data_IF_466214571059
#
_entry.id   IF_466214571059
#
_cell.length_a   1.000
_cell.length_b   1.000
_cell.length_c   1.000
_cell.angle_alpha   90.00
_cell.angle_beta   90.00
_cell.angle_gamma   90.00
#
_symmetry.space_group_name_H-M   'P 1'
#
loop_
_entity.id
_entity.type
_entity.pdbx_description
1 polymer ?
#
# COMPACT_ATOMS: atom_id res chain seq x y z
N UNK A 1 4.73 22.97 -14.87
CA UNK A 1 5.14 22.60 -13.93
C UNK A 1 5.76 21.12 -13.87
N UNK A 2 6.73 20.97 -14.02
CA UNK A 2 7.54 19.73 -14.06
C UNK A 2 7.22 18.70 -13.02
N UNK A 3 7.31 19.17 -11.67
CA UNK A 3 7.58 17.89 -10.89
C UNK A 3 5.89 17.07 -10.33
N UNK A 4 4.68 17.92 -11.33
CA UNK A 4 3.49 17.16 -11.46
C UNK A 4 3.61 16.10 -12.79
N UNK A 5 4.27 16.12 -13.94
CA UNK A 5 3.84 14.94 -14.74
C UNK A 5 5.40 14.33 -15.11
N UNK A 6 6.62 14.80 -14.14
CA UNK A 6 7.76 13.67 -14.15
C UNK A 6 8.34 13.19 -12.88
N UNK A 7 7.95 13.86 -11.87
CA UNK A 7 7.86 13.43 -10.24
C UNK A 7 7.46 12.38 -10.02
N UNK A 8 8.29 11.19 -9.02
CA UNK A 8 8.09 10.28 -8.38
C UNK A 8 7.45 10.96 -7.32
N UNK A 9 6.37 10.43 -6.67
CA UNK A 9 5.78 11.06 -5.10
C UNK A 9 6.35 9.88 -4.34
N UNK A 10 7.13 9.86 -3.46
CA UNK A 10 7.59 9.25 -2.39
C UNK A 10 6.15 9.54 -0.63
N UNK A 11 6.74 8.59 -0.18
CA UNK A 11 5.96 8.27 1.30
C UNK A 11 6.93 9.27 2.00
N UNK A 12 6.06 10.32 2.92
CA UNK A 12 7.24 11.17 3.78
C UNK A 12 7.70 10.44 5.05
N UNK A 13 6.95 9.43 5.60
CA UNK A 13 7.22 8.59 6.94
C UNK A 13 8.45 7.79 6.14
N UNK A 14 8.01 6.91 5.30
CA UNK A 14 9.00 5.37 4.73
C UNK A 14 9.98 5.83 3.83
N UNK A 15 9.62 6.84 2.82
CA UNK A 15 10.44 6.87 1.93
C UNK A 15 10.34 6.16 0.76
N UNK A 16 9.55 5.43 0.46
CA UNK A 16 9.27 4.18 -0.53
C UNK A 16 8.53 5.14 -1.82
N UNK A 17 8.85 4.96 -2.96
CA UNK A 17 7.94 5.49 -4.06
C UNK A 17 6.17 5.00 -4.37
N UNK A 18 5.46 6.20 -4.65
CA UNK A 18 3.97 5.95 -4.50
C UNK A 18 3.72 5.90 -6.12
N UNK A 19 3.16 4.67 -6.69
CA UNK A 19 2.57 4.48 -8.17
C UNK A 19 1.24 3.96 -7.94
N UNK A 20 0.19 4.46 -8.62
CA UNK A 20 -1.50 4.25 -8.69
C UNK A 20 -1.20 3.57 -9.97
N UNK A 21 -1.92 2.30 -10.56
CA UNK A 21 -1.62 1.45 -11.77
C UNK A 21 -3.33 1.08 -11.45
N UNK A 22 -3.78 1.20 -13.01
CA UNK A 22 -5.10 0.60 -13.63
C UNK A 22 -5.17 -0.90 -13.41
N UNK A 23 -5.92 -1.79 -13.17
CA UNK A 23 -6.14 -3.33 -13.05
C UNK A 23 -5.11 -3.94 -14.60
N UNK A 24 -6.02 -3.16 -15.32
CA UNK A 24 -5.41 -3.56 -17.15
C UNK A 24 -3.74 -2.91 -16.77
N UNK A 25 -3.46 -1.85 -16.13
CA UNK A 25 -1.83 -1.92 -16.27
C UNK A 25 -1.00 -3.15 -15.22
N UNK A 26 -1.76 -3.40 -14.53
CA UNK A 26 -1.36 -4.34 -13.51
C UNK A 26 -1.50 -5.88 -14.04
N UNK A 27 -2.25 -5.91 -14.91
CA UNK A 27 -2.62 -7.59 -15.65
C UNK A 27 -1.35 -7.58 -16.50
N UNK A 28 -1.08 -6.00 -17.78
CA UNK A 28 -0.11 -5.94 -18.53
C UNK A 28 1.03 -6.05 -18.12
N UNK A 29 1.27 -6.01 -16.76
CA UNK A 29 2.65 -6.19 -16.25
C UNK A 29 2.92 -7.73 -15.92
N UNK A 30 2.17 -8.19 -14.91
CA UNK A 30 2.23 -9.40 -14.76
C UNK A 30 1.77 -10.31 -16.22
N UNK A 31 1.52 -10.08 -17.05
CA UNK A 31 1.64 -10.74 -18.53
C UNK A 31 3.07 -10.39 -19.32
N UNK A 32 3.97 -9.74 -18.67
CA UNK A 32 5.42 -9.35 -19.15
C UNK A 32 5.95 -10.78 -18.61
N UNK A 33 5.41 -11.32 -17.38
CA UNK A 33 6.54 -12.36 -17.03
C UNK A 33 7.10 -13.54 -18.24
N UNK A 34 7.45 -14.59 -17.68
CA UNK A 34 8.27 -15.89 -18.48
C UNK A 34 6.70 -16.67 -18.67
N UNK A 35 6.72 -17.05 -19.80
CA UNK A 35 5.31 -18.06 -20.21
C UNK A 35 5.78 -19.01 -18.86
N UNK A 36 4.70 -20.21 -18.31
CA UNK A 36 4.63 -20.91 -17.35
C UNK A 36 4.95 -20.58 -16.15
N UNK A 37 5.13 -19.52 -15.57
CA UNK A 37 5.23 -18.74 -14.65
C UNK A 37 4.14 -18.84 -13.69
N UNK A 38 4.48 -19.34 -12.22
CA UNK A 38 3.53 -19.68 -11.25
C UNK A 38 3.31 -18.33 -10.39
N UNK A 39 2.75 -18.06 -10.48
CA UNK A 39 2.29 -16.86 -9.34
C UNK A 39 0.94 -17.04 -8.34
N UNK A 40 1.16 -16.32 -7.39
CA UNK A 40 -0.67 -16.32 -6.09
C UNK A 40 -0.52 -14.64 -6.09
N UNK A 41 -1.31 -14.28 -6.23
CA UNK A 41 -2.22 -13.12 -5.69
C UNK A 41 -2.62 -12.92 -4.59
N UNK A 42 -1.91 -12.23 -4.14
CA UNK A 42 -1.92 -11.98 -2.43
C UNK A 42 -2.78 -10.32 -2.40
N UNK A 43 -3.55 -10.48 -1.30
CA UNK A 43 -4.27 -8.93 -0.88
C UNK A 43 -3.89 -8.88 0.53
N UNK A 44 -2.72 -7.80 0.45
CA UNK A 44 -2.65 -7.29 1.91
C UNK A 44 -3.50 -6.93 3.33
N UNK A 45 -4.03 -7.42 3.69
CA UNK A 45 -5.43 -6.90 4.53
C UNK A 45 -4.33 -6.69 5.83
N UNK A 46 -3.56 -6.81 6.18
CA UNK A 46 -2.60 -6.36 7.79
C UNK A 46 -1.22 -5.71 7.06
N UNK A 47 -0.03 -4.82 6.94
CA UNK A 47 1.06 -4.73 6.61
C UNK A 47 1.87 -3.66 8.16
N UNK A 48 2.28 -4.34 8.82
CA UNK A 48 3.54 -3.83 10.06
C UNK A 48 2.74 -3.45 10.75
N UNK A 49 1.35 -4.39 11.19
CA UNK A 49 0.72 -3.77 12.54
C UNK A 49 0.91 -4.61 13.87
N UNK A 50 1.28 -4.35 14.93
CA UNK A 50 0.74 -4.65 16.20
C UNK A 50 -0.08 -5.52 16.87
N UNK A 51 -0.73 -6.63 17.22
CA UNK A 51 -1.39 -7.38 17.48
C UNK A 51 -1.77 -8.82 17.24
N UNK A 52 -2.92 -9.83 17.36
CA UNK A 52 -2.78 -11.06 17.44
C UNK A 52 -3.51 -10.99 16.25
N UNK A 53 -4.47 -10.12 16.18
CA UNK A 53 -5.73 -10.05 14.71
C UNK A 53 -6.35 -11.50 14.73
N UNK A 54 -6.77 -12.01 15.47
CA UNK A 54 -7.33 -13.30 15.64
C UNK A 54 -9.17 -13.34 15.49
N UNK A 55 -9.46 -11.72 15.12
CA UNK A 55 -11.31 -11.64 14.86
C UNK A 55 -10.70 -11.63 13.21
N UNK A 56 -9.95 -10.97 12.67
CA UNK A 56 -9.68 -10.89 11.46
C UNK A 56 -9.15 -11.91 10.48
N UNK A 57 -8.58 -12.84 11.52
CA UNK A 57 -8.34 -14.21 10.69
C UNK A 57 -10.12 -15.23 10.69
N UNK A 58 -10.46 -15.02 11.46
CA UNK A 58 -11.64 -15.83 11.24
C UNK A 58 -12.87 -14.85 10.69
N UNK A 59 -12.65 -13.94 10.38
CA UNK A 59 -13.59 -13.03 9.35
C UNK A 59 -13.04 -13.79 8.35
N UNK A 60 -12.25 -13.65 7.88
CA UNK A 60 -11.52 -14.09 6.99
C UNK A 60 -11.89 -15.64 6.39
N UNK A 61 -11.73 -16.52 7.51
CA UNK A 61 -12.70 -17.40 7.15
C UNK A 61 -14.04 -18.13 6.85
N UNK A 62 -14.62 -16.80 7.39
CA UNK A 62 -15.63 -17.17 7.62
C UNK A 62 -16.51 -16.13 5.78
N UNK A 63 -15.60 -15.63 5.31
CA UNK A 63 -15.35 -14.88 3.77
C UNK A 63 -14.82 -16.57 2.78
N UNK A 64 -14.64 -17.46 3.43
CA UNK A 64 -14.61 -18.59 2.45
C UNK A 64 -13.04 -18.95 1.91
N UNK A 65 -12.23 -17.86 2.68
CA UNK A 65 -10.76 -18.02 2.45
C UNK A 65 -10.17 -19.16 3.11
N UNK A 66 -9.25 -19.71 2.49
CA UNK A 66 -8.48 -21.48 3.07
C UNK A 66 -7.18 -20.76 3.10
N UNK A 67 -6.30 -20.06 3.01
CA UNK A 67 -4.45 -20.24 2.90
C UNK A 67 -4.85 -18.55 3.15
N UNK A 68 -3.23 -18.31 4.38
CA UNK A 68 -2.98 -16.68 4.23
C UNK A 68 -1.22 -17.08 4.27
N UNK A 69 -0.87 -15.89 3.80
CA UNK A 69 0.42 -15.59 4.14
C UNK A 69 0.89 -14.35 5.19
N UNK A 70 1.30 -15.46 6.28
CA UNK A 70 1.94 -14.32 7.60
C UNK A 70 3.34 -14.22 7.72
N UNK A 71 3.83 -13.18 7.84
CA UNK A 71 5.09 -12.96 8.21
C UNK A 71 6.41 -13.52 7.04
N UNK A 72 5.41 -13.92 6.07
CA UNK A 72 6.01 -14.97 4.68
C UNK A 72 5.93 -16.28 4.69
N UNK A 73 5.15 -17.03 5.74
CA UNK A 73 5.10 -18.05 5.94
C UNK A 73 3.78 -18.45 5.33
N UNK A 74 3.37 -19.04 4.67
CA UNK A 74 2.04 -19.80 3.91
C UNK A 74 1.26 -20.60 5.25
N UNK A 75 0.15 -20.52 5.51
CA UNK A 75 -0.40 -21.58 6.42
C UNK A 75 -1.87 -21.37 6.14
N UNK A 76 -3.03 -22.42 6.70
CA UNK A 76 -3.80 -22.71 6.42
C UNK A 76 -4.94 -21.85 7.52
N UNK A 77 -6.08 -21.09 7.21
CA UNK A 77 -6.75 -20.12 7.88
C UNK A 77 -6.83 -21.01 9.42
N UNK A 78 -7.23 -22.43 8.90
CA UNK A 78 -7.96 -22.87 10.13
C UNK A 78 -6.53 -23.13 11.04
N UNK A 79 -4.95 -23.64 10.56
CA UNK A 79 -4.26 -23.88 11.50
C UNK A 79 -3.19 -22.66 11.88
N UNK A 80 -3.56 -21.20 11.92
CA UNK A 80 -3.02 -20.14 11.62
C UNK A 80 -2.19 -20.59 13.92
N UNK A 81 -1.04 -20.19 14.09
CA UNK A 81 -0.40 -19.79 14.84
C UNK A 81 -1.35 -18.64 15.56
N UNK A 82 -0.95 -18.64 16.99
CA UNK A 82 -1.60 -17.55 17.87
C UNK A 82 -0.34 -16.32 17.91
N UNK A 83 -0.78 -15.49 16.87
CA UNK A 83 0.29 -14.29 16.51
C UNK A 83 0.67 -13.29 18.23
N UNK A 84 1.36 -12.45 18.48
CA UNK A 84 1.92 -11.93 19.41
C UNK A 84 2.03 -10.90 19.81
N UNK A 85 1.04 -9.78 20.58
CA UNK A 85 0.36 -8.85 20.29
C UNK A 85 1.23 -7.54 20.41
N UNK A 86 2.24 -7.94 20.86
CA UNK A 86 3.40 -6.94 21.04
C UNK A 86 4.44 -6.49 19.79
N UNK A 87 4.02 -7.66 18.36
CA UNK A 87 4.73 -7.71 17.57
C UNK A 87 4.58 -6.86 16.23
N UNK A 88 4.87 -6.43 15.45
CA UNK A 88 4.75 -6.36 13.97
C UNK A 88 4.14 -7.09 13.42
N UNK A 89 2.90 -7.64 12.81
CA UNK A 89 2.61 -8.43 11.96
C UNK A 89 2.44 -8.29 10.41
N UNK A 90 2.69 -8.89 9.46
CA UNK A 90 2.13 -8.45 8.02
C UNK A 90 1.33 -9.88 7.67
N UNK A 91 0.05 -9.70 7.34
CA UNK A 91 -1.36 -10.81 6.98
C UNK A 91 -1.40 -10.40 5.52
N UNK A 92 -1.13 -11.39 4.67
CA UNK A 92 -2.11 -11.38 3.60
C UNK A 92 -2.73 -12.55 2.91
N UNK A 93 -3.71 -12.37 2.24
CA UNK A 93 -4.30 -12.92 2.20
C UNK A 93 -4.79 -13.98 0.54
N UNK A 94 -4.78 -14.98 0.74
CA UNK A 94 -4.23 -15.96 -0.98
C UNK A 94 -5.49 -15.96 -1.42
N UNK A 95 -5.50 -15.24 -3.03
CA UNK A 95 -6.67 -15.01 -3.60
C UNK A 95 -7.02 -15.67 -4.53
N UNK A 96 -6.13 -15.98 -5.25
CA UNK A 96 -5.61 -17.02 -6.37
C UNK A 96 -4.27 -17.40 -6.48
N UNK A 97 -4.06 -18.85 -7.03
CA UNK A 97 -3.25 -19.30 -7.55
C UNK A 97 -2.90 -19.23 -9.14
N UNK A 98 -2.25 -19.16 -10.30
CA UNK A 98 -2.38 -18.85 -11.45
C UNK A 98 -0.71 -19.36 -12.01
N UNK A 99 -1.32 -19.59 -13.43
CA UNK A 99 -0.14 -19.88 -14.05
C UNK A 99 0.00 -18.91 -15.21
N UNK A 100 1.41 -17.81 -15.18
CA UNK A 100 1.11 -17.01 -16.98
C UNK A 100 0.85 -18.19 -18.06
N UNK A 101 0.06 -17.43 -18.76
CA UNK A 101 0.22 -17.80 -20.14
C UNK A 101 -0.94 -17.46 -21.19
N UNK A 102 -0.73 -17.38 -22.15
CA UNK A 102 -1.75 -16.56 -23.11
C UNK A 102 -3.26 -17.02 -22.79
N UNK A 103 -4.18 -15.94 -22.99
CA UNK A 103 -5.40 -16.05 -22.27
C UNK A 103 -6.09 -16.11 -21.25
N UNK A 104 -5.59 -15.75 -20.05
CA UNK A 104 -5.36 -16.04 -18.55
C UNK A 104 -6.04 -14.84 -18.43
N UNK A 105 -5.85 -13.31 -19.16
CA UNK A 105 -5.54 -11.95 -18.60
C UNK A 105 -7.45 -11.61 -17.76
N UNK A 106 -8.72 -12.75 -18.54
CA UNK A 106 -9.47 -12.03 -18.26
C UNK A 106 -9.71 -12.88 -16.55
N UNK A 107 -9.32 -13.59 -16.45
CA UNK A 107 -9.18 -14.37 -15.06
C UNK A 107 -8.11 -13.92 -13.93
N UNK A 108 -7.05 -13.41 -14.31
CA UNK A 108 -6.53 -12.26 -13.69
C UNK A 108 -6.73 -11.33 -13.36
N UNK A 109 -7.46 -10.33 -14.25
CA UNK A 109 -8.09 -9.04 -14.03
C UNK A 109 -9.63 -9.34 -12.60
N UNK A 110 -10.08 -10.72 -13.10
CA UNK A 110 -10.84 -10.59 -11.93
C UNK A 110 -10.35 -11.01 -10.74
N UNK A 111 -9.34 -11.91 -10.51
CA UNK A 111 -8.96 -11.90 -9.37
C UNK A 111 -8.06 -11.08 -8.75
N UNK A 112 -7.38 -10.32 -9.46
CA UNK A 112 -6.51 -8.37 -9.23
C UNK A 112 -7.45 -7.62 -8.51
N UNK A 113 -8.81 -7.52 -9.28
CA UNK A 113 -10.12 -6.54 -8.62
C UNK A 113 -10.68 -7.52 -6.91
N UNK A 114 -10.78 -8.62 -7.11
CA UNK A 114 -11.06 -9.32 -5.71
C UNK A 114 -10.12 -9.38 -4.68
N UNK A 115 -8.74 -9.28 -5.06
CA UNK A 115 -7.60 -8.69 -4.16
C UNK A 115 -7.07 -7.14 -3.99
N UNK A 116 -7.67 -6.23 -4.42
CA UNK A 116 -7.56 -4.91 -4.46
C UNK A 116 -8.85 -4.39 -3.68
N UNK A 117 -10.08 -5.30 -3.84
CA UNK A 117 -11.08 -5.10 -2.98
C UNK A 117 -11.11 -5.26 -1.56
N UNK A 118 -10.16 -6.49 -1.30
CA UNK A 118 -10.11 -6.65 -0.25
C UNK A 118 -9.09 -6.28 0.73
N UNK A 119 -8.08 -5.35 -0.11
CA UNK A 119 -7.02 -5.26 0.73
C UNK A 119 -6.92 -3.60 0.84
N UNK A 120 -8.34 -2.55 0.45
CA UNK A 120 -8.32 -1.44 0.29
C UNK A 120 -7.68 -1.17 -0.85
N UNK A 121 -7.11 -1.33 -1.75
CA UNK A 121 -6.38 -1.27 -3.40
C UNK A 121 -5.04 -1.31 -3.19
N UNK A 122 -4.48 -2.75 -2.72
CA UNK A 122 -2.81 -3.15 -2.54
C UNK A 122 -3.22 -4.39 -3.38
N UNK A 123 -2.24 -4.92 -3.83
CA UNK A 123 -2.28 -5.94 -4.41
C UNK A 123 -0.51 -6.92 -3.92
N UNK A 124 -0.15 -7.69 -3.66
CA UNK A 124 0.79 -8.51 -3.91
C UNK A 124 1.07 -9.28 -4.78
N UNK A 125 2.08 -10.22 -5.56
CA UNK A 125 2.35 -10.91 -6.68
C UNK A 125 3.47 -11.58 -6.30
N UNK A 126 3.38 -12.77 -5.66
CA UNK A 126 4.28 -13.95 -5.00
C UNK A 126 4.39 -14.38 -6.28
N UNK A 127 5.52 -14.14 -6.98
CA UNK A 127 6.29 -15.33 -8.06
C UNK A 127 7.17 -15.98 -7.39
N UNK A 128 6.69 -17.35 -7.99
CA UNK A 128 7.71 -18.61 -7.37
C UNK A 128 9.00 -18.94 -7.53
N UNK A 129 9.86 -18.72 -7.04
CA UNK A 129 11.12 -18.88 -7.09
C UNK A 129 11.60 -17.14 -7.90
N UNK A 130 10.83 -16.44 -7.65
CA UNK A 130 11.34 -14.85 -7.97
C UNK A 130 11.16 -13.86 -7.01
N UNK A 131 11.05 -12.67 -7.18
CA UNK A 131 10.70 -11.72 -6.10
C UNK A 131 9.08 -11.16 -5.82
N UNK A 132 8.94 -10.59 -5.06
CA UNK A 132 7.28 -10.13 -4.78
C UNK A 132 7.07 -9.26 -5.83
N UNK A 133 6.33 -9.05 -6.47
CA UNK A 133 5.52 -7.36 -6.86
C UNK A 133 4.64 -7.09 -6.75
N UNK A 134 4.68 -5.78 -6.22
CA UNK A 134 3.65 -4.93 -5.43
C UNK A 134 3.02 -3.99 -6.07
N UNK A 135 1.86 -3.70 -6.19
CA UNK A 135 0.45 -3.00 -6.83
C UNK A 135 0.37 -2.03 -6.02
N UNK A 136 -0.43 -1.24 -6.07
CA UNK A 136 -1.60 -0.32 -5.81
C UNK A 136 -2.64 0.36 -6.95
N UNK A 137 -3.83 0.53 -6.65
CA UNK A 137 -4.83 1.23 -7.25
C UNK A 137 -4.81 2.33 -6.76
N UNK A 138 -4.68 3.03 -5.69
CA UNK A 138 -4.01 3.99 -5.36
C UNK A 138 -2.61 5.12 -5.24
N UNK A 139 -2.73 6.00 -5.39
CA UNK A 139 -1.38 6.09 -5.37
C UNK A 139 -1.21 6.39 -3.04
N UNK A 140 -0.90 4.73 -2.72
CA UNK A 140 -0.90 4.73 -1.42
C UNK A 140 0.12 4.19 -0.68
N UNK A 141 0.79 4.50 0.23
CA UNK A 141 2.20 4.00 1.16
C UNK A 141 2.05 2.58 1.28
N UNK A 142 2.05 1.30 1.30
CA UNK A 142 1.65 -0.35 1.94
C UNK A 142 1.90 -0.28 2.99
N UNK A 143 2.79 0.69 3.63
CA UNK A 143 3.18 0.52 5.30
C UNK A 143 2.42 1.24 6.24
N UNK A 144 2.30 2.67 5.96
CA UNK A 144 1.21 3.37 6.72
C UNK A 144 -0.13 3.89 6.44
N UNK A 145 -0.36 3.53 5.14
CA UNK A 145 -1.63 4.02 4.48
C UNK A 145 -1.23 5.28 3.74
N UNK A 146 -0.51 6.05 4.19
CA UNK A 146 -0.41 7.69 3.20
C UNK A 146 -0.67 7.54 2.27
N UNK A 147 -2.17 8.08 2.06
CA UNK A 147 -2.27 8.37 -0.10
C UNK A 147 -2.27 9.59 -0.54
N UNK A 148 -1.98 9.58 -1.15
CA UNK A 148 -1.66 10.87 -2.55
C UNK A 148 -3.37 11.06 -3.85
N UNK A 149 -4.16 11.57 -3.75
CA UNK A 149 -4.49 11.69 -4.82
C UNK A 149 -3.98 12.04 -6.43
N UNK A 150 -4.63 12.19 -7.18
CA UNK A 150 -4.06 12.66 -8.84
C UNK A 150 -3.21 13.42 -8.47
N UNK A 151 -1.95 13.41 -8.99
CA UNK A 151 -0.56 14.37 -9.03
C UNK A 151 -0.89 15.22 -10.15
N UNK A 152 -1.37 16.81 -9.95
CA UNK A 152 -1.83 17.67 -9.93
C UNK A 152 -1.26 18.81 -9.81
N UNK A 153 -0.53 19.94 -10.96
CA UNK A 153 0.00 20.80 -10.65
C UNK A 153 -0.40 21.64 -9.45
N UNK A 154 -1.75 21.71 -9.10
CA UNK A 154 -1.98 22.89 -8.06
C UNK A 154 -1.93 21.94 -6.42
N UNK A 155 -1.41 21.10 -6.23
CA UNK A 155 -0.76 20.21 -5.20
C UNK A 155 0.33 20.69 -4.66
N UNK A 156 1.14 21.08 -6.06
CA UNK A 156 2.62 21.91 -5.67
C UNK A 156 2.51 23.21 -5.78
N UNK A 157 1.35 24.29 -5.43
CA UNK A 157 1.16 25.60 -5.68
C UNK A 157 0.96 25.49 -4.19
N UNK A 158 1.82 26.56 -3.63
CA UNK A 158 1.18 27.08 -1.84
C UNK A 158 0.63 28.13 -2.00
N UNK A 159 -0.02 28.61 -2.95
CA UNK A 159 -1.65 29.38 -3.06
C UNK A 159 -2.20 28.54 -3.46
N UNK A 160 -2.21 27.34 -3.14
CA UNK A 160 -3.49 26.85 -3.51
C UNK A 160 -3.58 26.06 -2.15
N UNK A 161 -5.55 26.09 -1.53
CA UNK A 161 -5.18 24.89 -0.78
C UNK A 161 -4.66 23.56 -0.67
N UNK A 162 -4.70 22.85 -1.69
CA UNK A 162 -4.13 21.52 -2.00
C UNK A 162 -2.83 21.69 -1.37
N UNK A 163 -2.06 22.56 -1.86
CA UNK A 163 -0.41 22.42 -1.66
C UNK A 163 -0.45 23.38 -0.73
N UNK A 164 -0.96 24.29 0.02
CA UNK A 164 -0.62 24.81 0.82
C UNK A 164 -0.16 24.08 2.17
N UNK A 165 0.45 24.53 2.84
CA UNK A 165 1.14 23.71 4.29
C UNK A 165 0.01 24.13 5.32
N UNK A 166 -1.14 23.36 5.36
CA UNK A 166 -2.11 23.87 6.64
C UNK A 166 -1.72 24.18 8.10
N UNK A 167 -0.67 24.28 8.28
CA UNK A 167 0.11 25.16 9.51
C UNK A 167 0.33 26.63 9.16
N UNK A 168 1.03 27.09 8.12
CA UNK A 168 1.01 27.90 7.70
C UNK A 168 0.49 28.78 6.44
N UNK A 169 -0.49 28.08 6.19
CA UNK A 169 -1.21 28.69 4.76
C UNK A 169 -0.34 28.98 3.57
N UNK A 170 0.42 27.69 3.59
CA UNK A 170 1.58 28.31 2.42
C UNK A 170 2.34 29.62 2.49
N UNK A 171 2.48 30.08 3.78
CA UNK A 171 2.96 31.65 3.61
C UNK A 171 4.40 31.12 3.84
N UNK A 172 5.00 30.28 4.48
CA UNK A 172 6.28 29.25 4.93
C UNK A 172 6.25 30.04 6.19
N UNK A 173 6.08 30.89 6.85
CA UNK A 173 6.20 31.68 8.39
C UNK A 173 5.09 31.53 9.00
N UNK A 174 5.45 31.52 10.53
CA UNK A 174 4.54 31.74 11.41
C UNK A 174 4.88 33.35 12.32
N UNK A 175 3.88 34.07 12.67
CA UNK A 175 4.25 34.85 13.87
C UNK A 175 4.23 34.41 14.79
N UNK A 176 5.40 34.08 15.85
CA UNK A 176 5.74 33.74 16.88
C UNK A 176 6.17 35.05 18.03
N UNK A 177 5.88 35.11 19.01
CA UNK A 177 5.85 35.88 20.07
C UNK A 177 7.45 35.75 20.57
N UNK A 178 8.24 36.48 20.17
CA UNK A 178 10.09 36.02 20.79
C UNK A 178 10.11 36.46 21.97
N UNK A 179 10.37 35.67 22.81
CA UNK A 179 10.75 35.58 24.23
C UNK A 179 12.01 36.37 24.81
N UNK A 180 12.73 36.72 23.57
CA UNK A 180 14.28 37.61 24.19
C UNK A 180 13.45 38.80 23.96
N UNK A 181 12.58 39.51 23.40
CA UNK A 181 11.89 40.96 23.23
C UNK A 181 11.02 40.88 24.39
N UNK A 182 10.44 39.88 24.94
CA UNK A 182 9.08 39.92 25.77
C UNK A 182 10.05 40.01 27.31
N UNK A 183 10.96 39.61 27.32
CA UNK A 183 12.25 39.28 28.84
C UNK A 183 13.16 40.15 28.27
N UNK A 184 13.93 41.41 28.03
CA UNK A 184 15.25 41.41 27.59
C UNK A 184 16.34 41.68 28.50
N UNK A 185 15.72 41.13 29.73
CA UNK A 185 17.15 40.48 30.68
C UNK A 185 16.94 39.43 31.44
N UNK A 186 17.54 38.31 31.12
CA UNK A 186 18.26 37.13 32.10
C UNK A 186 18.80 37.70 32.76
N UNK A 187 18.53 37.46 34.28
CA UNK A 187 19.13 37.76 35.38
C UNK A 187 19.98 36.28 35.96
#
# INVERSE_FOLDING_TARGET
MLYARVGKPYCPNHNIEIESQTVQQMVDRIMELEARTKIQLLAPVIAHRKGSHEKLIEDIGKKGYVRLRIDGEIVDVNDVPTLDKNKNHTIEVVVDRLVVKDGIETRLADSIETALELSEGQLTVDVIDGEDLKFSESHACPICGFSIGELEPRMFSFNSPFGACPTCDGLGQKLTVDVDLVVPRQR
#
